data_IF_710310628929
#
_entry.id   IF_710310628929
#
_cell.length_a   1.000
_cell.length_b   1.000
_cell.length_c   1.000
_cell.angle_alpha   90.00
_cell.angle_beta   90.00
_cell.angle_gamma   90.00
#
_symmetry.space_group_name_H-M   'P 1'
#
loop_
_entity.id
_entity.type
_entity.pdbx_description
1 polymer ?
#
# COMPACT_ATOMS: atom_id res chain seq x y z
N UNK A 1 3.18 2.58 -20.73
CA UNK A 1 4.46 2.80 -19.94
C UNK A 1 4.50 1.31 -19.13
N UNK A 2 5.86 1.16 -18.81
CA UNK A 2 6.34 -0.15 -18.32
C UNK A 2 6.71 0.64 -16.87
N UNK A 3 6.81 -0.39 -16.11
CA UNK A 3 7.26 -0.61 -14.51
C UNK A 3 8.62 -0.66 -14.50
N UNK A 4 9.52 -0.20 -13.45
CA UNK A 4 10.91 -0.16 -13.47
C UNK A 4 11.48 -1.27 -13.75
N UNK A 5 10.64 -2.13 -13.06
CA UNK A 5 11.59 -3.79 -13.57
C UNK A 5 11.10 -4.11 -14.73
N UNK A 6 10.04 -3.71 -15.71
CA UNK A 6 10.56 -3.88 -17.27
C UNK A 6 11.42 -3.09 -17.83
N UNK A 7 11.68 -1.88 -17.37
CA UNK A 7 12.80 -1.29 -17.65
C UNK A 7 14.22 -1.35 -17.17
N UNK A 8 14.18 -2.60 -16.34
CA UNK A 8 15.66 -3.10 -16.20
C UNK A 8 16.70 -2.14 -15.10
N UNK A 9 15.47 -1.03 -14.44
CA UNK A 9 15.92 -0.20 -13.49
C UNK A 9 16.80 -0.45 -12.40
N UNK A 10 17.67 -0.11 -11.94
CA UNK A 10 18.33 -0.89 -10.52
C UNK A 10 17.93 -0.57 -9.69
N UNK A 11 16.48 0.50 -9.25
CA UNK A 11 15.83 0.49 -8.29
C UNK A 11 14.53 -0.61 -7.68
N UNK A 12 14.20 -1.60 -9.36
CA UNK A 12 13.59 -2.33 -9.00
C UNK A 12 14.12 -3.51 -8.25
N UNK A 13 15.57 -4.00 -8.37
CA UNK A 13 15.57 -4.94 -7.80
C UNK A 13 16.35 -4.62 -5.91
N UNK A 14 15.71 -5.78 -5.41
CA UNK A 14 14.98 -5.81 -3.90
C UNK A 14 17.00 -5.14 -3.21
N UNK A 15 17.79 -6.04 -3.35
CA UNK A 15 19.20 -5.82 -3.23
C UNK A 15 19.57 -4.58 -3.00
N UNK A 16 19.77 -4.42 -4.57
CA UNK A 16 20.09 -3.17 -4.98
C UNK A 16 19.45 -2.23 -3.88
N UNK A 17 18.18 -1.93 -3.43
CA UNK A 17 17.80 -1.00 -2.72
C UNK A 17 18.00 -1.10 -1.13
N UNK A 18 17.87 -2.38 -0.44
CA UNK A 18 18.84 -2.64 0.56
C UNK A 18 20.34 -2.47 0.46
N UNK A 19 20.69 -2.50 0.11
CA UNK A 19 22.11 -1.87 0.00
C UNK A 19 22.52 -0.50 -0.18
N UNK A 20 21.49 0.15 -1.00
CA UNK A 20 21.23 1.37 -0.51
C UNK A 20 21.43 2.20 0.75
N UNK A 21 20.44 1.12 1.14
CA UNK A 21 19.79 2.20 2.30
C UNK A 21 20.48 1.65 3.45
N UNK A 22 21.77 0.33 3.57
CA UNK A 22 22.30 -0.10 4.58
C UNK A 22 23.94 0.63 4.47
N UNK A 23 24.12 0.61 3.28
CA UNK A 23 25.76 1.64 3.18
C UNK A 23 25.16 3.17 2.32
N UNK A 24 24.16 3.83 1.55
CA UNK A 24 24.12 4.62 1.35
C UNK A 24 24.42 6.06 2.25
N UNK A 25 23.77 5.66 3.61
CA UNK A 25 24.04 6.72 4.86
C UNK A 25 25.19 6.87 4.98
N UNK A 26 26.16 5.97 4.84
CA UNK A 26 27.86 5.94 5.31
C UNK A 26 28.27 7.16 4.27
N UNK A 27 28.10 7.25 3.30
CA UNK A 27 29.07 7.91 2.33
C UNK A 27 28.83 9.44 2.76
N UNK A 28 28.02 10.08 2.88
CA UNK A 28 28.45 11.68 3.44
C UNK A 28 29.03 11.60 5.16
N UNK A 29 30.22 11.74 5.05
CA UNK A 29 31.01 12.16 6.18
C UNK A 29 30.95 13.40 6.92
N UNK A 30 29.33 14.06 6.09
CA UNK A 30 29.27 15.38 6.97
C UNK A 30 28.35 14.89 8.06
N UNK A 31 27.38 14.21 7.90
CA UNK A 31 26.58 13.50 9.24
C UNK A 31 26.79 12.22 9.30
N UNK A 32 27.61 12.35 10.44
CA UNK A 32 27.60 11.10 11.12
C UNK A 32 26.21 10.91 12.12
N UNK A 33 25.18 10.30 11.71
CA UNK A 33 24.32 9.91 11.91
C UNK A 33 23.89 8.75 13.13
N UNK A 34 23.76 9.04 14.25
CA UNK A 34 24.10 8.04 15.64
C UNK A 34 22.98 6.49 14.75
N UNK A 35 23.19 5.36 15.22
CA UNK A 35 22.36 4.33 14.60
C UNK A 35 20.97 4.40 15.66
N UNK A 36 19.89 4.66 14.54
CA UNK A 36 18.92 4.11 15.44
C UNK A 36 18.86 3.38 16.65
N UNK A 37 19.37 2.31 16.51
CA UNK A 37 18.60 1.50 18.31
C UNK A 37 19.65 2.52 18.82
N UNK A 38 20.96 2.74 19.04
CA UNK A 38 21.53 3.70 20.04
C UNK A 38 20.67 4.95 20.38
N UNK A 39 19.99 5.60 19.80
CA UNK A 39 19.11 6.35 19.85
C UNK A 39 18.16 5.96 20.86
N UNK A 40 17.32 4.86 20.24
CA UNK A 40 16.30 4.27 21.42
C UNK A 40 16.92 3.98 22.59
N UNK A 41 18.72 3.31 22.58
CA UNK A 41 18.84 2.61 24.03
C UNK A 41 19.29 4.37 25.26
N UNK A 42 19.76 5.06 24.49
CA UNK A 42 20.04 6.19 25.06
C UNK A 42 18.51 7.00 25.70
N UNK A 43 17.67 6.62 24.98
CA UNK A 43 16.42 7.67 25.51
C UNK A 43 15.84 6.73 26.74
N UNK A 44 15.79 5.18 26.65
CA UNK A 44 15.55 3.96 27.25
C UNK A 44 14.59 3.69 26.81
N UNK A 45 14.06 3.64 25.14
CA UNK A 45 12.52 3.23 24.89
C UNK A 45 13.36 2.04 24.02
N UNK A 46 14.32 1.37 24.40
CA UNK A 46 14.55 0.58 23.32
C UNK A 46 14.64 -1.27 24.31
N UNK A 47 14.23 -2.31 23.76
CA UNK A 47 13.42 -2.67 22.69
C UNK A 47 11.81 -1.69 22.72
N UNK A 48 11.83 -1.66 20.96
CA UNK A 48 10.46 -0.62 20.91
C UNK A 48 9.16 -2.08 21.23
N UNK A 49 8.47 -1.79 21.76
CA UNK A 49 7.45 -2.43 21.76
C UNK A 49 6.25 -2.00 20.96
N UNK A 50 5.56 -2.89 20.35
CA UNK A 50 3.91 -2.63 19.70
C UNK A 50 3.21 -2.47 20.69
N UNK A 51 2.42 -1.35 20.33
CA UNK A 51 1.10 -1.05 21.08
C UNK A 51 0.07 -1.88 20.58
N UNK A 52 -1.20 -1.34 20.65
CA UNK A 52 -2.40 -2.03 20.01
C UNK A 52 -2.37 -1.64 18.56
N UNK A 53 -2.58 -2.56 17.60
CA UNK A 53 -2.66 -2.13 16.03
C UNK A 53 -4.48 -2.13 15.99
N UNK A 54 -4.47 -0.91 15.29
CA UNK A 54 -6.04 -0.47 15.07
C UNK A 54 -6.29 -0.48 13.38
N UNK A 55 -5.21 -0.15 12.49
CA UNK A 55 -5.59 -0.38 11.48
C UNK A 55 -4.57 -1.62 10.83
N UNK A 56 -5.49 -2.74 9.54
CA UNK A 56 -4.71 -3.54 8.93
C UNK A 56 -5.25 -3.01 7.66
N UNK A 57 -3.45 -2.78 7.25
CA UNK A 57 -3.16 -2.12 5.78
C UNK A 57 -2.92 -3.54 5.09
N UNK A 58 -3.94 -3.66 3.91
CA UNK A 58 -3.83 -4.36 3.06
C UNK A 58 -2.89 -4.25 1.63
N UNK A 59 -1.99 -4.54 1.07
CA UNK A 59 -1.54 -4.56 -0.17
C UNK A 59 -2.38 -5.42 -1.58
N UNK A 60 -3.53 -5.09 -2.22
CA UNK A 60 -4.34 -5.69 -3.17
C UNK A 60 -3.90 -6.49 -4.61
N UNK A 61 -2.40 -5.41 -4.90
CA UNK A 61 -1.65 -5.83 -6.15
C UNK A 61 -0.78 -4.81 -6.57
N UNK A 62 -0.29 -5.26 -7.86
CA UNK A 62 0.51 -4.13 -8.29
C UNK A 62 0.11 -3.84 -9.70
N UNK A 63 -0.99 -4.42 -10.03
CA UNK A 63 -1.69 -3.35 -11.00
C UNK A 63 -2.04 -1.80 -10.82
N UNK A 64 -1.99 -1.02 -12.20
CA UNK A 64 -2.07 0.14 -11.88
C UNK A 64 -2.00 1.21 -13.17
N UNK A 65 -2.68 1.65 -13.47
CA UNK A 65 -3.00 2.35 -15.07
C UNK A 65 -1.97 3.47 -15.05
N UNK A 66 -0.90 3.69 -14.04
CA UNK A 66 0.12 4.37 -14.11
C UNK A 66 1.33 3.82 -13.61
N UNK A 67 2.62 4.53 -13.82
CA UNK A 67 3.69 4.72 -13.95
C UNK A 67 4.64 5.49 -12.90
N UNK A 68 4.83 5.86 -11.54
CA UNK A 68 5.26 6.41 -10.99
C UNK A 68 6.64 6.32 -10.28
N UNK A 69 6.92 7.27 -10.60
CA UNK A 69 9.25 7.44 -10.99
C UNK A 69 9.29 6.67 -9.29
N UNK A 70 8.22 7.13 -8.42
CA UNK A 70 8.54 7.23 -6.81
C UNK A 70 7.88 6.07 -6.22
N UNK A 71 6.93 5.32 -6.98
CA UNK A 71 6.05 3.59 -6.57
C UNK A 71 7.12 3.51 -5.92
N UNK A 72 6.75 2.76 -4.70
CA UNK A 72 7.87 2.27 -3.85
C UNK A 72 7.50 0.54 -3.83
N UNK A 73 6.02 0.27 -4.08
CA UNK A 73 5.51 -1.36 -4.92
C UNK A 73 6.23 -1.88 -6.77
N UNK A 74 6.59 -0.31 -7.25
CA UNK A 74 6.67 -0.78 -8.92
C UNK A 74 5.49 -1.13 -9.38
N UNK A 75 4.20 -0.54 -9.09
CA UNK A 75 3.56 -1.12 -10.02
C UNK A 75 3.33 -0.34 -11.42
N UNK A 76 2.38 -1.64 -11.71
CA UNK A 76 2.33 -0.48 -13.57
C UNK A 76 1.49 -1.29 -14.31
N UNK A 77 1.29 -1.04 -15.56
CA UNK A 77 -0.09 -1.28 -16.58
C UNK A 77 0.74 -3.14 -16.86
N UNK A 78 1.99 -3.47 -17.11
CA UNK A 78 2.32 -4.73 -17.25
C UNK A 78 2.52 -5.08 -15.85
N UNK A 79 1.99 -5.12 -15.05
CA UNK A 79 2.04 -5.94 -13.40
C UNK A 79 1.10 -7.06 -13.68
N UNK A 80 1.29 -8.33 -13.13
CA UNK A 80 -0.15 -8.99 -13.06
C UNK A 80 -0.10 -9.55 -11.82
N UNK A 81 0.71 -9.29 -10.81
CA UNK A 81 0.87 -9.45 -9.46
C UNK A 81 -0.66 -9.12 -8.69
N UNK A 82 -1.93 -9.79 -8.48
CA UNK A 82 -2.82 -9.45 -7.48
C UNK A 82 -3.30 -10.21 -6.63
N UNK A 83 -3.81 -9.58 -5.43
CA UNK A 83 -3.81 -10.70 -4.71
C UNK A 83 -5.21 -11.40 -4.91
N UNK A 84 -5.29 -12.67 -4.81
CA UNK A 84 -6.24 -13.53 -5.00
C UNK A 84 -7.99 -13.51 -4.17
N UNK A 85 -8.76 -13.97 -4.24
CA UNK A 85 -9.87 -14.32 -3.37
C UNK A 85 -9.83 -14.57 -1.92
N UNK A 86 -9.26 -16.01 -2.16
CA UNK A 86 -8.86 -16.96 -1.17
C UNK A 86 -7.64 -16.47 -0.13
N UNK A 87 -6.92 -15.42 -0.59
CA UNK A 87 -6.03 -14.45 0.32
C UNK A 87 -6.80 -13.47 0.88
N UNK A 88 -7.59 -12.83 0.16
CA UNK A 88 -8.65 -11.45 0.66
C UNK A 88 -9.50 -12.47 1.86
N UNK A 89 -10.07 -14.12 1.35
CA UNK A 89 -10.59 -14.26 2.62
C UNK A 89 -10.27 -14.62 3.61
N UNK A 90 -8.70 -14.83 3.48
CA UNK A 90 -7.88 -14.89 4.92
C UNK A 90 -7.82 -13.90 5.56
N UNK A 91 -7.89 -12.61 5.09
CA UNK A 91 -7.78 -10.99 5.73
C UNK A 91 -9.09 -11.24 6.54
N UNK A 92 -10.21 -11.24 5.52
CA UNK A 92 -10.88 -11.25 6.45
C UNK A 92 -11.45 -12.04 7.47
N UNK A 93 -11.08 -13.14 7.49
CA UNK A 93 -11.12 -14.26 8.95
C UNK A 93 -10.20 -13.64 9.83
N UNK A 94 -8.82 -12.86 9.55
CA UNK A 94 -8.49 -12.32 10.60
C UNK A 94 -8.54 -11.17 11.21
N UNK A 95 -9.73 -10.39 10.03
CA UNK A 95 -10.78 -9.14 10.58
C UNK A 95 -11.20 -9.20 11.45
N UNK A 96 -12.03 -10.50 11.39
CA UNK A 96 -13.52 -11.03 12.33
C UNK A 96 -12.91 -11.45 13.60
N UNK A 97 -11.42 -11.93 13.26
CA UNK A 97 -10.67 -12.64 14.78
C UNK A 97 -10.68 -11.73 15.58
N UNK A 98 -10.03 -10.15 15.58
CA UNK A 98 -9.64 -9.52 15.83
C UNK A 98 -10.63 -8.08 15.81
N UNK A 99 -10.99 -7.89 17.01
CA UNK A 99 -11.68 -6.49 17.39
C UNK A 99 -11.04 -5.38 17.67
N UNK A 100 -9.45 -5.54 17.58
CA UNK A 100 -8.69 -4.15 18.15
C UNK A 100 -8.31 -3.58 16.21
N UNK A 101 -8.84 -4.43 15.44
CA UNK A 101 -8.79 -3.59 14.43
C UNK A 101 -10.09 -3.04 13.62
N UNK A 102 -9.59 -1.63 13.52
CA UNK A 102 -11.08 -0.54 13.51
C UNK A 102 -11.12 -0.41 12.28
N UNK A 103 -10.52 -0.16 11.81
CA UNK A 103 -9.53 0.44 9.92
C UNK A 103 -8.97 -0.73 8.93
N UNK A 104 -9.52 -1.02 7.60
CA UNK A 104 -8.69 -1.53 7.04
C UNK A 104 -8.30 -0.13 6.06
N UNK A 105 -7.28 -0.48 5.75
CA UNK A 105 -6.56 0.49 4.44
C UNK A 105 -5.53 -0.21 3.79
N UNK A 106 -6.59 0.06 2.28
CA UNK A 106 -6.67 -0.39 1.02
C UNK A 106 -5.23 0.31 0.09
N UNK A 107 -4.66 -0.64 0.06
CA UNK A 107 -2.95 0.08 -0.67
C UNK A 107 -2.77 -1.27 -1.73
N UNK A 108 -1.85 -0.23 -2.56
CA UNK A 108 -1.58 -1.47 -3.90
C UNK A 108 -1.05 -0.64 -5.16
N UNK A 109 -1.63 -0.71 -6.17
CA UNK A 109 -0.93 -0.17 -7.70
C UNK A 109 -2.76 0.89 -7.99
N UNK A 110 -3.17 0.43 -8.46
CA UNK A 110 -4.89 0.48 -8.30
C UNK A 110 -5.49 -0.35 -7.94
N UNK A 111 -6.09 -0.27 -6.55
CA UNK A 111 -6.77 -0.93 -5.60
C UNK A 111 -7.77 -1.65 -6.60
N UNK A 112 -8.73 -0.60 -6.98
CA UNK A 112 -9.75 -0.53 -7.64
C UNK A 112 -9.69 -1.57 -9.08
N UNK A 113 -8.26 -2.15 -9.32
CA UNK A 113 -8.10 -2.65 -11.09
C UNK A 113 -7.75 -4.30 -9.99
N UNK A 114 -8.43 -4.54 -9.47
CA UNK A 114 -8.10 -6.06 -8.34
C UNK A 114 -9.68 -6.19 -9.11
N UNK A 115 -9.93 -7.59 -9.89
CA UNK A 115 -11.41 -7.67 -10.19
C UNK A 115 -12.45 -7.86 -8.74
N UNK A 116 -11.85 -8.87 -7.56
CA UNK A 116 -12.28 -8.58 -6.47
C UNK A 116 -12.59 -7.13 -5.43
N UNK A 117 -11.94 -6.66 -5.76
CA UNK A 117 -12.07 -4.86 -4.97
C UNK A 117 -13.37 -4.82 -4.47
N UNK A 118 -14.38 -4.87 -5.16
CA UNK A 118 -15.34 -4.56 -4.44
C UNK A 118 -16.53 -5.47 -4.07
N UNK A 119 -16.06 -6.42 -3.94
CA UNK A 119 -16.20 -8.06 -3.19
C UNK A 119 -15.60 -7.35 -2.01
N UNK A 120 -14.55 -7.51 -2.39
CA UNK A 120 -13.71 -6.75 -0.78
C UNK A 120 -14.19 -6.11 0.11
N UNK A 121 -14.36 -4.74 -0.43
CA UNK A 121 -15.44 -4.06 0.09
C UNK A 121 -16.20 -4.46 0.82
N UNK A 122 -17.40 -4.52 0.09
CA UNK A 122 -18.74 -5.55 0.83
C UNK A 122 -18.56 -6.31 1.75
N UNK A 123 -17.19 -7.16 2.11
CA UNK A 123 -16.94 -8.10 2.88
C UNK A 123 -16.87 -7.75 4.10
N UNK A 124 -15.71 -6.53 4.05
CA UNK A 124 -15.02 -5.47 5.26
C UNK A 124 -16.20 -4.69 5.93
N UNK A 125 -16.69 -4.51 4.97
CA UNK A 125 -18.45 -3.86 5.51
C UNK A 125 -19.07 -4.30 6.20
N UNK A 126 -19.13 -5.37 5.77
CA UNK A 126 -20.44 -6.47 7.02
C UNK A 126 -19.59 -6.82 8.20
N UNK A 127 -18.04 -6.36 8.71
CA UNK A 127 -17.43 -6.71 9.48
C UNK A 127 -17.73 -5.24 10.57
N UNK A 128 -18.04 -4.34 9.84
CA UNK A 128 -19.08 -2.97 10.37
C UNK A 128 -16.75 -2.08 10.99
N UNK A 129 -16.37 -2.52 9.89
CA UNK A 129 -14.41 -1.65 10.14
C UNK A 129 -14.71 -0.12 8.92
N UNK A 130 -14.35 0.65 9.39
CA UNK A 130 -13.76 2.03 8.75
C UNK A 130 -12.81 1.28 7.25
N UNK A 131 -12.96 1.97 6.20
CA UNK A 131 -12.07 1.84 4.85
C UNK A 131 -11.87 2.93 4.53
N UNK A 132 -10.48 2.61 4.28
CA UNK A 132 -9.52 4.02 3.31
C UNK A 132 -9.21 2.75 2.15
N UNK A 133 -9.35 3.77 1.39
CA UNK A 133 -8.55 3.49 -0.36
C UNK A 133 -7.74 4.45 -0.51
N UNK A 134 -6.28 4.43 -0.75
CA UNK A 134 -5.66 4.60 -1.63
C UNK A 134 -5.73 4.65 -2.77
N UNK A 135 -6.31 6.17 -3.62
CA UNK A 135 -6.58 6.09 -4.86
C UNK A 135 -5.96 7.00 -5.73
N UNK A 136 -5.21 6.95 -6.98
CA UNK A 136 -4.21 7.47 -8.07
C UNK A 136 -5.62 8.38 -8.54
N UNK A 137 -6.94 8.20 -8.35
CA UNK A 137 -8.28 9.07 -9.10
C UNK A 137 -8.40 9.16 -10.53
N UNK A 138 -7.32 9.31 -10.90
CA UNK A 138 -6.82 9.09 -12.64
C UNK A 138 -7.60 7.58 -12.79
N UNK A 139 -7.82 6.46 -12.14
CA UNK A 139 -7.97 5.03 -12.52
C UNK A 139 -9.93 5.21 -12.96
N UNK A 140 -10.47 6.51 -12.15
CA UNK A 140 -12.02 6.66 -12.73
C UNK A 140 -12.21 7.07 -13.91
N UNK A 141 -11.13 8.01 -14.55
CA UNK A 141 -11.61 8.32 -15.64
C UNK A 141 -10.79 7.56 -17.05
N UNK A 142 -9.88 6.52 -16.40
CA UNK A 142 -9.27 5.45 -17.26
C UNK A 142 -10.17 4.78 -18.25
N UNK A 143 -11.02 3.83 -17.79
CA UNK A 143 -12.38 3.30 -18.20
C UNK A 143 -13.05 3.20 -17.66
N UNK A 144 -14.02 3.19 -18.37
CA UNK A 144 -15.81 3.63 -18.43
C UNK A 144 -16.23 2.51 -17.32
N UNK A 145 -15.84 1.21 -16.72
CA UNK A 145 -16.28 0.40 -15.75
C UNK A 145 -15.59 0.85 -14.35
N UNK A 146 -14.66 2.28 -14.21
CA UNK A 146 -14.26 2.81 -13.21
C UNK A 146 -15.27 4.20 -13.09
N UNK A 147 -16.76 4.55 -13.57
CA UNK A 147 -16.98 5.52 -13.91
C UNK A 147 -17.61 5.89 -12.51
N UNK A 148 -18.32 4.76 -12.16
CA UNK A 148 -19.06 4.69 -10.90
C UNK A 148 -18.39 4.26 -9.57
N UNK A 149 -16.77 4.70 -9.90
CA UNK A 149 -16.49 4.69 -8.31
C UNK A 149 -16.65 5.49 -7.14
N UNK A 150 -16.90 6.74 -7.75
CA UNK A 150 -17.41 8.02 -6.76
C UNK A 150 -18.45 7.18 -5.91
N UNK A 151 -19.92 6.65 -6.40
CA UNK A 151 -21.19 6.40 -6.36
C UNK A 151 -20.42 5.30 -4.99
N UNK A 152 -19.83 4.27 -5.48
CA UNK A 152 -19.76 3.42 -5.06
C UNK A 152 -18.70 3.56 -3.26
N UNK A 153 -17.77 4.45 -3.82
CA UNK A 153 -17.30 4.49 -2.39
C UNK A 153 -18.11 5.60 -1.59
N UNK A 154 -19.26 6.43 -2.13
CA UNK A 154 -20.02 6.89 -1.56
C UNK A 154 -21.23 6.20 -0.99
N UNK A 155 -21.29 5.15 -1.81
CA UNK A 155 -22.50 4.14 -0.93
C UNK A 155 -22.33 3.50 0.44
N UNK A 156 -20.60 2.83 0.18
CA UNK A 156 -20.00 2.23 1.33
C UNK A 156 -19.03 3.10 2.17
N UNK A 157 -19.09 4.60 2.43
CA UNK A 157 -18.76 5.34 3.11
C UNK A 157 -17.44 5.38 3.33
N UNK A 158 -16.96 5.05 2.23
CA UNK A 158 -15.05 4.78 1.92
C UNK A 158 -14.62 6.04 2.21
N UNK A 159 -13.45 5.98 3.15
CA UNK A 159 -12.45 7.50 2.98
C UNK A 159 -11.54 7.39 1.83
N UNK A 160 -11.32 8.35 0.54
CA UNK A 160 -10.41 8.05 -0.21
C UNK A 160 -9.34 8.91 0.01
N UNK A 161 -8.16 8.32 -0.34
CA UNK A 161 -6.71 9.35 0.02
C UNK A 161 -6.73 9.44 -1.30
N UNK A 162 -6.72 10.33 -2.13
CA UNK A 162 -5.98 10.82 -3.05
C UNK A 162 -4.53 11.13 -3.30
N UNK A 163 -4.09 10.12 -4.48
CA UNK A 163 -2.28 10.78 -4.48
C UNK A 163 -2.47 11.51 -5.20
N UNK A 164 -1.80 12.84 -5.06
CA UNK A 164 -1.28 13.55 -6.13
C UNK A 164 0.20 13.27 -6.83
N UNK A 165 0.34 13.27 -8.29
CA UNK A 165 0.85 12.34 -8.73
C UNK A 165 1.32 13.87 -9.86
N UNK A 166 2.96 14.48 -9.27
CA UNK A 166 3.40 15.02 -10.61
C UNK A 166 3.87 14.17 -11.28
N UNK A 167 3.72 14.51 -12.34
CA UNK A 167 4.00 13.92 -13.81
C UNK A 167 5.57 14.31 -14.24
#
# INVERSE_FOLDING_TARGET
MKSLKAQHHKLSDTHEQIEILEHGANHDDAYKLVPFQQKLEESNLFPLKPTQMEIFQINVGKMCNQVCKHCHVDAGPDRKEIMTRETMQQCLDVLAANSSFTTVDLTGGAPELNPDFRWFVEEIKKLNKHIIVRCNLTIILANKKSHDLPDFFKKYNIEVIGEYINL
#
